data_IF_444529077365
#
_entry.id   IF_444529077365
#
_cell.length_a   1.000
_cell.length_b   1.000
_cell.length_c   1.000
_cell.angle_alpha   90.00
_cell.angle_beta   90.00
_cell.angle_gamma   90.00
#
_symmetry.space_group_name_H-M   'P 1'
#
loop_
_entity.id
_entity.type
_entity.pdbx_description
1 polymer ?
#
# COMPACT_ATOMS: atom_id res chain seq x y z
N UNK A 1 -16.67 14.79 1.17
CA UNK A 1 -15.25 13.61 1.91
C UNK A 1 -14.50 12.79 0.76
N UNK A 2 -13.39 13.46 0.02
CA UNK A 2 -13.25 12.51 -0.71
C UNK A 2 -12.63 11.22 0.09
N UNK A 3 -12.94 10.05 -0.33
CA UNK A 3 -12.76 8.46 0.22
C UNK A 3 -11.49 8.19 -0.20
N UNK A 4 -10.57 8.49 0.05
CA UNK A 4 -8.93 8.04 -0.26
C UNK A 4 -8.79 6.07 -0.18
N UNK A 5 -9.00 5.98 -1.14
CA UNK A 5 -8.33 4.03 -0.54
C UNK A 5 -7.44 4.13 0.27
N UNK A 6 -6.69 4.56 0.33
CA UNK A 6 -5.65 4.79 1.09
C UNK A 6 -5.70 5.56 2.50
N UNK A 7 -5.43 4.29 3.39
CA UNK A 7 -5.57 5.63 4.49
C UNK A 7 -4.56 5.40 5.39
N UNK A 8 -3.93 7.17 5.45
CA UNK A 8 -2.78 7.61 6.01
C UNK A 8 -2.94 7.66 7.43
N UNK A 9 -2.78 6.36 8.32
CA UNK A 9 -2.83 6.70 9.85
C UNK A 9 -2.00 7.70 10.34
N UNK A 10 -0.74 7.99 9.99
CA UNK A 10 0.45 9.13 10.20
C UNK A 10 0.48 10.03 9.48
N UNK A 11 0.35 11.23 9.74
CA UNK A 11 1.24 12.48 8.37
C UNK A 11 2.42 11.83 8.27
N UNK A 12 2.75 12.48 7.29
CA UNK A 12 3.96 12.10 6.37
C UNK A 12 4.93 10.81 6.61
N UNK A 13 4.01 10.18 7.12
CA UNK A 13 4.63 8.28 6.85
C UNK A 13 4.35 7.74 5.82
N UNK A 14 6.10 7.56 5.02
CA UNK A 14 6.01 6.77 3.99
C UNK A 14 5.39 5.29 3.79
N UNK A 15 4.53 4.92 2.90
CA UNK A 15 3.78 3.79 2.58
C UNK A 15 3.97 2.91 1.53
N UNK A 16 3.71 1.69 1.14
CA UNK A 16 4.11 1.13 0.13
C UNK A 16 2.64 0.11 -0.34
N UNK A 17 2.65 -0.15 -1.60
CA UNK A 17 1.47 -1.10 -2.10
C UNK A 17 2.13 -1.59 -3.21
N UNK A 18 1.64 -2.81 -3.73
CA UNK A 18 1.57 -3.52 -4.70
C UNK A 18 0.28 -3.25 -5.94
N UNK A 19 1.18 -2.86 -6.93
CA UNK A 19 -0.05 -2.91 -8.51
C UNK A 19 0.58 -4.38 -9.18
N UNK A 20 -0.64 -5.30 -8.66
CA UNK A 20 -0.35 -6.10 -9.54
C UNK A 20 -1.32 -6.09 -11.06
N UNK A 21 -1.41 -6.22 -12.26
CA UNK A 21 -1.57 -5.96 -13.35
C UNK A 21 -2.78 -4.59 -13.34
N UNK A 22 -1.91 -3.82 -12.74
CA UNK A 22 -2.61 -2.09 -12.78
C UNK A 22 -4.12 -2.50 -11.49
N UNK A 23 -4.03 -3.41 -10.85
CA UNK A 23 -5.10 -3.68 -9.78
C UNK A 23 -3.92 -3.36 -8.34
N UNK A 24 -4.76 -2.62 -7.43
CA UNK A 24 -4.03 -2.71 -5.94
C UNK A 24 -4.10 -4.11 -5.41
N UNK A 25 -3.38 -4.66 -4.99
CA UNK A 25 -3.21 -5.61 -3.95
C UNK A 25 -3.57 -5.12 -2.42
N UNK A 26 -4.24 -5.82 -1.72
CA UNK A 26 -4.14 -5.47 -0.26
C UNK A 26 -3.11 -6.43 0.23
N UNK A 27 -2.91 -5.67 1.63
CA UNK A 27 -1.29 -6.34 1.96
C UNK A 27 -1.56 -5.67 3.50
N UNK A 28 -1.10 -6.76 4.66
CA UNK A 28 -1.49 -6.52 5.83
C UNK A 28 -0.64 -5.02 6.25
N UNK A 29 -1.20 -4.54 7.34
CA UNK A 29 -0.31 -2.34 7.40
C UNK A 29 0.68 -3.41 8.44
N UNK A 30 1.91 -3.36 7.74
CA UNK A 30 2.87 -4.14 9.13
C UNK A 30 2.60 -5.08 10.17
N UNK A 31 1.88 -5.77 10.03
CA UNK A 31 0.96 -6.53 10.72
C UNK A 31 0.49 -5.61 12.46
N UNK A 32 -0.09 -4.55 12.15
CA UNK A 32 -1.02 -4.11 12.57
C UNK A 32 -1.63 -4.78 13.40
N UNK A 33 -2.64 -4.88 14.88
CA UNK A 33 -3.68 -5.11 14.99
C UNK A 33 -4.98 -4.19 15.14
N UNK A 34 -6.03 -4.64 15.07
CA UNK A 34 -7.30 -3.72 15.90
C UNK A 34 -7.01 -4.03 16.98
N UNK A 35 -8.08 -3.41 17.72
CA UNK A 35 -8.70 -3.51 18.84
C UNK A 35 -9.26 -4.86 19.44
N UNK A 36 -9.93 -5.48 18.33
CA UNK A 36 -9.68 -7.02 18.32
C UNK A 36 -8.61 -8.29 18.73
N UNK A 37 -7.83 -7.60 17.74
CA UNK A 37 -6.52 -8.51 18.00
C UNK A 37 -5.95 -9.24 16.18
N UNK A 38 -7.70 -8.52 15.59
CA UNK A 38 -7.68 -8.99 13.98
C UNK A 38 -6.63 -8.29 13.51
N UNK A 39 -5.92 -8.23 12.09
CA UNK A 39 -4.94 -7.81 11.81
C UNK A 39 -5.49 -6.77 10.67
N UNK A 40 -4.62 -5.63 10.59
CA UNK A 40 -5.36 -4.56 9.35
C UNK A 40 -4.62 -4.94 8.49
N UNK A 41 -5.43 -4.86 7.52
CA UNK A 41 -5.16 -5.20 6.36
C UNK A 41 -5.73 -3.87 5.28
N UNK A 42 -5.04 -3.40 4.42
CA UNK A 42 -5.26 -2.13 3.37
C UNK A 42 -4.69 -2.27 2.11
N UNK A 43 -4.95 -1.47 1.46
CA UNK A 43 -4.12 -1.17 0.05
C UNK A 43 -2.22 -0.40 -0.11
N UNK A 44 -2.32 0.03 1.31
CA UNK A 44 -1.15 0.28 1.71
C UNK A 44 -0.55 -0.21 2.75
N UNK A 45 0.86 -0.51 2.62
CA UNK A 45 1.53 -1.02 3.93
C UNK A 45 2.61 0.03 4.46
N UNK A 46 2.31 0.07 5.94
CA UNK A 46 3.48 1.01 6.52
C UNK A 46 5.28 0.08 6.75
N UNK A 47 5.12 -1.14 5.97
CA UNK A 47 5.99 -2.25 5.99
C UNK A 47 7.09 -2.45 4.63
N UNK A 48 7.84 -1.46 4.36
CA UNK A 48 8.43 -1.80 2.93
C UNK A 48 8.72 -3.38 2.52
N UNK A 49 9.50 -4.61 3.44
CA UNK A 49 9.78 -5.66 3.60
C UNK A 49 8.25 -7.00 3.60
N UNK A 50 6.82 -6.43 3.62
CA UNK A 50 5.77 -7.17 3.49
C UNK A 50 5.33 -6.80 2.17
N UNK A 51 5.65 -5.32 1.62
CA UNK A 51 5.82 -5.07 -0.31
C UNK A 51 7.01 -5.47 -0.88
N UNK A 52 7.82 -6.47 -0.63
CA UNK A 52 8.51 -6.85 -1.48
C UNK A 52 8.29 -8.56 -0.95
N UNK A 53 8.03 -9.04 0.00
CA UNK A 53 7.55 -10.16 -0.16
C UNK A 53 6.26 -10.68 -0.52
N UNK A 54 5.73 -9.50 -0.80
CA UNK A 54 4.62 -9.58 -1.85
C UNK A 54 4.74 -9.96 -2.99
N UNK A 55 5.39 -9.02 -3.62
CA UNK A 55 6.21 -9.02 -4.97
C UNK A 55 6.84 -10.59 -5.26
N UNK A 56 7.82 -10.74 -4.33
CA UNK A 56 8.37 -12.12 -4.57
C UNK A 56 7.51 -13.05 -4.43
N UNK A 57 6.40 -13.63 -4.25
CA UNK A 57 5.30 -14.27 -3.63
C UNK A 57 4.60 -14.13 -5.37
N UNK A 58 4.24 -13.06 -5.61
CA UNK A 58 3.56 -12.88 -7.02
C UNK A 58 4.65 -13.16 -8.22
N UNK A 59 5.93 -13.11 -8.12
CA UNK A 59 6.85 -13.40 -9.50
C UNK A 59 7.23 -14.53 -9.14
N UNK A 60 7.28 -15.30 -7.99
CA UNK A 60 7.03 -17.02 -7.76
C UNK A 60 5.86 -17.40 -8.20
N UNK A 61 4.81 -16.87 -8.44
CA UNK A 61 3.42 -17.12 -9.21
C UNK A 61 3.47 -17.06 -10.51
N UNK A 62 4.05 -16.95 -11.04
CA UNK A 62 4.45 -16.29 -12.66
C UNK A 62 3.63 -15.38 -13.20
N UNK A 63 3.46 -14.21 -12.14
CA UNK A 63 2.60 -13.24 -12.91
C UNK A 63 4.17 -12.49 -13.34
N UNK A 64 4.94 -12.69 -14.80
CA UNK A 64 5.85 -12.20 -14.82
C UNK A 64 5.98 -10.38 -14.09
N UNK A 65 7.37 -10.45 -14.53
CA UNK A 65 7.84 -8.57 -13.24
C UNK A 65 7.53 -7.74 -13.72
N UNK A 66 6.92 -7.61 -15.44
CA UNK A 66 6.44 -6.53 -16.68
C UNK A 66 4.70 -6.29 -15.40
N UNK A 67 4.06 -6.86 -14.57
CA UNK A 67 2.92 -6.89 -14.36
C UNK A 67 2.69 -6.70 -12.62
N UNK A 68 4.19 -6.60 -12.09
CA UNK A 68 4.35 -6.14 -10.75
C UNK A 68 4.65 -5.22 -10.74
N UNK A 69 4.82 -4.05 -9.77
CA UNK A 69 5.46 -2.66 -9.39
C UNK A 69 4.97 -2.88 -7.58
N UNK A 70 5.99 -2.04 -7.19
CA UNK A 70 5.57 -1.89 -5.97
C UNK A 70 6.22 -0.64 -5.88
N UNK A 71 4.82 0.34 -5.18
CA UNK A 71 5.18 1.58 -5.37
C UNK A 71 5.39 2.45 -4.32
N UNK A 72 5.52 3.57 -3.89
CA UNK A 72 6.13 4.22 -2.89
C UNK A 72 4.67 5.73 -2.77
N UNK A 73 3.91 5.20 -1.37
CA UNK A 73 2.57 6.29 -1.37
C UNK A 73 3.51 7.47 -0.58
N UNK A 74 3.49 8.45 -0.87
CA UNK A 74 3.86 9.67 -0.73
C UNK A 74 2.80 10.50 0.17
N UNK A 75 2.51 10.75 1.77
CA UNK A 75 1.54 11.50 1.98
C UNK A 75 1.52 12.75 1.30
N UNK A 76 0.62 13.36 0.63
CA UNK A 76 0.52 14.81 0.43
C UNK A 76 0.36 15.41 1.53
N UNK A 77 1.30 15.82 2.22
CA UNK A 77 1.24 17.27 3.21
C UNK A 77 0.29 18.34 2.42
N UNK A 78 -1.17 18.17 2.40
CA UNK A 78 -2.51 19.05 2.68
C UNK A 78 -2.78 19.82 1.91
N UNK A 79 -1.68 20.31 1.00
CA UNK A 79 -1.98 21.87 0.06
C UNK A 79 -0.84 22.01 -1.17
N UNK A 80 -1.34 20.51 -1.94
CA UNK A 80 -1.15 20.76 -3.08
C UNK A 80 -3.05 20.94 -3.83
N UNK A 81 -3.77 22.03 -3.42
CA UNK A 81 -5.18 22.55 -3.93
C UNK A 81 -4.39 22.82 -5.57
N UNK A 82 -4.92 21.65 -6.57
CA UNK A 82 -4.90 22.27 -8.26
C UNK A 82 -5.59 23.50 -8.10
N UNK A 83 -4.67 24.62 -8.48
CA UNK A 83 -5.71 25.83 -8.87
C UNK A 83 -6.11 25.29 -10.53
N UNK A 84 -7.21 25.88 -10.18
CA UNK A 84 -8.10 25.63 -11.62
C UNK A 84 -8.63 26.83 -11.96
#
# INVERSE_FOLDING_TARGET
MIISAIDFKKPRQKMWGILKTHALTMLPFGHETDEKGDEITGYATNCYDDALAEAHTLLASGIGSANIQVIEFVPYDYIMQPRV
#
